data_IF_015181700915
#
_entry.id   IF_015181700915
#
_cell.length_a   1.000
_cell.length_b   1.000
_cell.length_c   1.000
_cell.angle_alpha   90.00
_cell.angle_beta   90.00
_cell.angle_gamma   90.00
#
_symmetry.space_group_name_H-M   'P 1'
#
loop_
_entity.id
_entity.type
_entity.pdbx_description
1 polymer ?
#
# COMPACT_ATOMS: atom_id res chain seq x y z
N UNK A 1 -8.58 35.47 8.78
CA UNK A 1 -8.63 34.91 7.49
C UNK A 1 -8.05 32.96 7.96
N UNK A 2 -8.88 32.37 9.05
CA UNK A 2 -8.44 31.33 9.69
C UNK A 2 -8.53 30.34 8.71
N UNK A 3 -7.18 29.84 7.88
CA UNK A 3 -7.29 28.92 6.97
C UNK A 3 -7.74 27.57 7.30
N UNK A 4 -8.13 26.81 6.50
CA UNK A 4 -8.84 25.30 6.82
C UNK A 4 -8.11 24.68 6.86
N UNK A 5 -6.97 24.93 7.93
CA UNK A 5 -6.00 24.03 8.33
C UNK A 5 -6.82 22.57 9.09
N UNK A 6 -6.94 21.73 7.78
CA UNK A 6 -7.43 20.12 8.18
C UNK A 6 -6.58 19.29 8.91
N UNK A 7 -7.25 19.23 9.84
CA UNK A 7 -6.14 18.47 11.00
C UNK A 7 -5.67 17.00 10.56
N UNK A 8 -4.23 16.57 10.16
CA UNK A 8 -3.81 15.27 9.73
C UNK A 8 -4.61 14.22 10.46
N UNK A 9 -5.15 14.32 11.70
CA UNK A 9 -5.68 12.97 12.34
C UNK A 9 -6.95 13.01 11.81
N UNK A 10 -7.88 14.18 11.27
CA UNK A 10 -8.95 14.36 10.78
C UNK A 10 -8.94 12.88 9.35
N UNK A 11 -7.83 14.01 8.50
CA UNK A 11 -8.04 13.54 6.83
C UNK A 11 -7.57 11.67 7.02
N UNK A 12 -6.87 11.29 8.07
CA UNK A 12 -6.19 10.31 8.45
C UNK A 12 -7.54 9.23 8.84
N UNK A 13 -8.31 9.60 9.54
CA UNK A 13 -9.81 9.37 9.94
C UNK A 13 -10.51 8.92 8.67
N UNK A 14 -10.63 10.21 7.87
CA UNK A 14 -11.46 10.14 6.43
C UNK A 14 -11.07 8.93 5.34
N UNK A 15 -9.68 8.89 5.18
CA UNK A 15 -8.93 7.70 4.54
C UNK A 15 -9.31 6.36 5.01
N UNK A 16 -9.31 5.95 6.49
CA UNK A 16 -9.63 5.05 7.20
C UNK A 16 -11.29 4.25 6.75
N UNK A 17 -12.26 5.46 6.93
CA UNK A 17 -13.60 5.71 6.86
C UNK A 17 -13.80 4.93 5.37
N UNK A 18 -13.51 5.88 4.47
CA UNK A 18 -13.54 5.11 2.95
C UNK A 18 -13.20 3.85 2.32
N UNK A 19 -11.72 3.57 3.02
CA UNK A 19 -11.40 2.04 3.14
C UNK A 19 -12.26 0.73 3.70
N UNK A 20 -12.89 1.89 4.89
CA UNK A 20 -13.49 0.09 5.57
C UNK A 20 -15.28 0.47 4.43
N UNK A 21 -15.41 1.47 4.10
CA UNK A 21 -16.90 1.33 3.06
C UNK A 21 -16.55 0.47 1.83
N UNK A 22 -15.32 1.06 1.02
CA UNK A 22 -14.79 0.22 0.27
C UNK A 22 -14.83 -1.20 0.22
N UNK A 23 -13.90 -1.59 1.47
CA UNK A 23 -14.01 -2.76 1.49
C UNK A 23 -15.22 -3.48 2.28
N UNK A 24 -16.04 -3.03 2.54
CA UNK A 24 -17.55 -3.65 2.59
C UNK A 24 -18.17 -3.28 1.09
N UNK A 25 -18.09 -2.80 0.47
CA UNK A 25 -18.84 -2.46 -0.28
C UNK A 25 -18.47 -3.51 -1.62
N UNK A 26 -16.78 -4.01 -2.12
CA UNK A 26 -16.63 -4.91 -2.55
C UNK A 26 -16.48 -6.08 -2.56
N UNK A 27 -16.60 -6.48 -0.59
CA UNK A 27 -17.01 -7.94 -0.19
C UNK A 27 -18.58 -7.98 -0.56
N UNK A 28 -19.80 -6.80 -0.60
CA UNK A 28 -21.00 -7.41 -1.02
C UNK A 28 -20.71 -7.86 -2.25
N UNK A 29 -19.98 -6.81 -3.21
CA UNK A 29 -20.37 -7.06 -4.53
C UNK A 29 -19.98 -8.44 -4.79
N UNK A 30 -18.70 -9.11 -4.05
CA UNK A 30 -18.02 -10.51 -4.64
C UNK A 30 -18.93 -11.55 -3.81
N UNK A 31 -20.22 -11.38 -3.11
CA UNK A 31 -21.18 -12.20 -1.96
C UNK A 31 -22.35 -12.38 -2.94
N UNK A 32 -22.35 -11.31 -3.79
CA UNK A 32 -23.70 -11.32 -4.76
C UNK A 32 -23.47 -11.39 -6.26
N UNK A 33 -22.29 -11.30 -6.93
CA UNK A 33 -21.84 -11.67 -7.86
C UNK A 33 -21.13 -13.09 -8.27
N UNK A 34 -20.74 -13.10 -9.10
CA UNK A 34 -19.51 -14.61 -9.73
C UNK A 34 -18.57 -14.17 -8.85
N UNK A 35 -18.12 -15.63 -8.58
CA UNK A 35 -17.05 -15.41 -7.40
C UNK A 35 -15.39 -14.83 -8.24
N UNK A 36 -15.23 -13.86 -8.21
CA UNK A 36 -13.95 -13.03 -8.78
C UNK A 36 -12.45 -13.56 -8.14
N UNK A 37 -11.94 -14.46 -9.00
CA UNK A 37 -10.27 -14.38 -8.28
C UNK A 37 -9.87 -13.35 -7.40
N UNK A 38 -9.26 -13.50 -6.23
CA UNK A 38 -8.60 -12.18 -5.46
C UNK A 38 -9.78 -11.26 -5.38
N UNK A 39 -10.34 -11.02 -6.07
CA UNK A 39 -11.04 -9.82 -5.30
C UNK A 39 -11.57 -9.50 -3.75
N UNK A 40 -12.08 -10.71 -3.04
CA UNK A 40 -12.05 -10.60 -1.65
C UNK A 40 -10.75 -10.13 -0.74
N UNK A 41 -9.09 -10.75 -1.63
CA UNK A 41 -8.10 -10.75 -1.15
C UNK A 41 -7.86 -8.63 -1.32
N UNK A 42 -8.43 -8.55 -2.16
CA UNK A 42 -8.01 -6.75 -2.65
C UNK A 42 -9.04 -5.87 -2.01
N UNK A 43 -10.48 -6.19 -1.81
CA UNK A 43 -11.12 -5.45 -0.54
C UNK A 43 -10.18 -5.71 0.75
N UNK A 44 -9.58 -6.54 1.24
CA UNK A 44 -9.05 -6.75 2.64
C UNK A 44 -7.90 -5.58 2.08
N UNK A 45 -7.12 -5.77 1.64
CA UNK A 45 -5.96 -4.58 1.04
C UNK A 45 -6.12 -3.49 1.40
N UNK A 46 -6.98 -2.83 0.55
CA UNK A 46 -7.67 -1.72 1.06
C UNK A 46 -8.08 -1.18 1.98
N UNK A 47 -8.89 -1.94 2.75
CA UNK A 47 -8.71 -1.58 4.36
C UNK A 47 -7.36 -1.67 5.14
N UNK A 48 -6.52 -2.79 4.84
CA UNK A 48 -5.00 -2.91 5.47
C UNK A 48 -4.22 -1.44 5.40
N UNK A 49 -4.38 -0.96 3.42
CA UNK A 49 -3.84 0.57 3.52
C UNK A 49 -4.32 1.20 4.21
N UNK A 50 -5.92 1.51 4.03
CA UNK A 50 -6.38 3.00 4.97
C UNK A 50 -6.30 2.84 6.72
N UNK A 51 -6.20 1.71 7.18
CA UNK A 51 -5.73 1.51 8.55
C UNK A 51 -3.79 2.20 9.10
N UNK A 52 -3.47 2.34 8.02
CA UNK A 52 -1.22 2.31 8.36
C UNK A 52 -1.54 4.05 8.42
N UNK A 53 -2.27 4.92 7.97
CA UNK A 53 -1.78 6.35 8.45
C UNK A 53 -3.12 6.33 9.46
N UNK A 54 -3.74 5.99 10.01
CA UNK A 54 -4.37 6.16 11.14
C UNK A 54 -3.91 5.36 12.61
N UNK A 55 -2.85 4.59 12.16
CA UNK A 55 -1.98 4.38 13.35
C UNK A 55 -1.01 5.05 13.64
N UNK A 56 -0.27 5.81 11.92
CA UNK A 56 0.84 6.76 12.31
C UNK A 56 0.13 8.28 13.19
N UNK A 57 -1.17 8.28 13.10
CA UNK A 57 -1.63 9.29 13.08
C UNK A 57 -1.51 9.61 15.11
N UNK A 58 -1.72 8.19 15.94
CA UNK A 58 -1.41 7.91 17.21
C UNK A 58 -0.44 7.94 17.41
N UNK A 59 0.91 8.82 17.04
CA UNK A 59 1.77 8.82 17.16
C UNK A 59 1.76 9.51 18.64
N UNK A 60 2.84 9.31 19.52
CA UNK A 60 2.25 10.33 20.64
C UNK A 60 1.74 10.07 21.96
N UNK A 61 0.69 9.07 21.43
CA UNK A 61 -0.50 8.75 22.49
C UNK A 61 -0.17 7.15 22.75
N UNK A 62 0.12 6.29 21.26
CA UNK A 62 0.75 5.22 21.83
C UNK A 62 2.71 4.67 21.69
N UNK A 63 2.66 3.68 21.94
CA UNK A 63 4.43 3.24 21.96
C UNK A 63 4.52 3.53 20.39
N UNK A 64 6.09 3.94 20.04
CA UNK A 64 6.17 4.12 19.07
C UNK A 64 6.79 2.68 18.31
N UNK A 65 7.23 1.69 18.40
CA UNK A 65 6.72 0.15 17.57
C UNK A 65 5.90 -0.15 17.39
N UNK A 66 4.64 0.06 17.62
CA UNK A 66 2.74 0.52 17.34
C UNK A 66 2.85 1.51 15.93
N UNK A 67 3.28 2.65 16.28
CA UNK A 67 2.98 3.59 15.49
C UNK A 67 4.03 4.16 14.75
N UNK A 68 5.09 3.49 14.46
CA UNK A 68 5.88 3.99 13.69
C UNK A 68 5.92 2.30 12.73
N UNK A 69 6.36 1.49 13.38
CA UNK A 69 7.48 0.18 12.79
C UNK A 69 6.02 -0.67 12.28
N UNK A 70 4.70 -1.23 13.22
CA UNK A 70 3.62 -1.52 12.96
C UNK A 70 3.06 -0.37 12.05
N UNK A 71 2.51 0.49 12.20
CA UNK A 71 1.73 1.59 10.94
C UNK A 71 2.82 1.23 9.31
N UNK A 72 3.76 1.16 9.60
CA UNK A 72 4.34 0.87 8.51
C UNK A 72 4.41 -0.36 7.90
N UNK A 73 4.45 -1.49 8.53
CA UNK A 73 4.07 -2.53 8.20
C UNK A 73 3.02 -2.88 7.41
N UNK A 74 1.92 -2.56 8.15
CA UNK A 74 0.36 -2.73 8.10
C UNK A 74 0.50 -1.90 6.42
N UNK A 75 0.89 -1.00 6.00
CA UNK A 75 1.04 -0.18 4.97
C UNK A 75 1.67 -1.03 4.15
N UNK A 76 2.70 -1.67 4.04
CA UNK A 76 3.60 -2.78 3.24
C UNK A 76 2.71 -3.97 3.01
N UNK A 77 2.41 -4.26 4.14
CA UNK A 77 1.46 -5.14 3.48
C UNK A 77 -0.25 -5.50 3.17
N UNK A 78 -0.85 -4.28 3.62
CA UNK A 78 -1.63 -4.04 2.14
C UNK A 78 -1.29 -3.65 1.12
N UNK A 79 -0.45 -3.08 0.60
CA UNK A 79 0.20 -2.53 -0.83
C UNK A 79 0.64 -4.01 -1.30
N UNK A 80 1.72 -5.08 -0.22
CA UNK A 80 1.80 -6.57 -1.23
C UNK A 80 0.26 -7.37 -1.00
N UNK A 81 -0.75 -7.64 -0.02
CA UNK A 81 -2.28 -8.18 -0.54
C UNK A 81 -2.42 -7.62 -2.03
N UNK A 82 -2.39 -6.62 -2.27
CA UNK A 82 -2.83 -5.86 -3.66
C UNK A 82 -2.16 -6.07 -4.75
N UNK A 83 -0.78 -6.71 -4.64
CA UNK A 83 -0.11 -6.99 -6.09
C UNK A 83 -0.58 -8.44 -6.13
N UNK A 84 -0.52 -9.28 -4.57
CA UNK A 84 -0.74 -10.91 -4.61
C UNK A 84 -2.89 -11.02 -5.62
N UNK A 85 -3.51 -9.74 -5.07
CA UNK A 85 -4.63 -10.32 -5.55
C UNK A 85 -4.84 -10.23 -6.83
N UNK A 86 -4.01 -8.96 -7.64
CA UNK A 86 -4.17 -8.26 -8.78
C UNK A 86 -3.60 -9.81 -9.66
N UNK A 87 -2.24 -10.23 -9.29
CA UNK A 87 -1.84 -11.63 -9.99
C UNK A 87 -2.59 -12.69 -9.86
N UNK A 88 -3.30 -12.88 -8.83
CA UNK A 88 -4.74 -13.77 -8.95
C UNK A 88 -5.64 -13.40 -10.25
N UNK A 89 -6.39 -12.17 -10.04
CA UNK A 89 -7.22 -11.96 -10.98
C UNK A 89 -6.71 -12.10 -12.29
N UNK A 90 -5.37 -11.15 -12.66
CA UNK A 90 -5.10 -11.14 -13.79
C UNK A 90 -4.48 -12.35 -14.56
N UNK A 91 -4.58 -13.63 -13.29
CA UNK A 91 -4.07 -15.06 -14.23
C UNK A 91 -1.74 -14.57 -14.25
N UNK A 92 -1.47 -13.96 -13.53
CA UNK A 92 0.04 -13.32 -13.96
C UNK A 92 0.56 -14.02 -12.90
N UNK A 93 2.00 -14.42 -13.59
CA UNK A 93 3.06 -14.82 -12.77
C UNK A 93 3.19 -14.40 -11.26
N UNK A 94 3.30 -15.14 -9.97
CA UNK A 94 3.53 -14.72 -8.74
C UNK A 94 4.65 -14.54 -8.57
N UNK A 95 5.66 -14.47 -9.24
CA UNK A 95 7.18 -14.22 -8.91
C UNK A 95 8.03 -12.84 -8.19
N UNK A 96 7.29 -12.03 -8.82
CA UNK A 96 7.08 -10.28 -7.91
C UNK A 96 6.33 -10.61 -6.42
N UNK A 97 5.56 -11.17 -6.38
CA UNK A 97 5.23 -11.85 -4.98
C UNK A 97 5.70 -12.39 -4.41
N UNK A 98 6.65 -13.82 -4.51
CA UNK A 98 7.46 -13.68 -3.22
C UNK A 98 8.64 -12.74 -3.39
N UNK A 99 8.90 -11.62 -4.50
CA UNK A 99 10.11 -11.17 -4.48
C UNK A 99 9.64 -9.86 -3.33
N UNK A 100 8.44 -9.69 -3.41
CA UNK A 100 8.11 -8.42 -2.52
C UNK A 100 7.88 -9.53 -1.20
N UNK A 101 7.61 -10.64 -0.88
CA UNK A 101 6.88 -11.39 0.60
C UNK A 101 8.79 -11.03 1.20
N UNK A 102 10.02 -11.30 0.31
CA UNK A 102 11.41 -11.27 0.60
C UNK A 102 11.83 -10.07 1.50
N UNK A 103 11.27 -8.90 0.58
CA UNK A 103 11.38 -7.47 0.62
C UNK A 103 10.93 -7.42 1.96
N UNK A 104 9.52 -7.52 1.76
CA UNK A 104 9.00 -6.98 3.46
C UNK A 104 9.53 -7.45 4.46
N UNK A 105 10.14 -8.92 4.61
CA UNK A 105 10.50 -9.51 5.68
C UNK A 105 12.10 -8.95 6.15
N UNK A 106 12.73 -8.34 5.16
CA UNK A 106 14.15 -7.62 5.10
C UNK A 106 13.46 -6.47 6.03
N UNK A 107 12.73 -5.54 5.78
CA UNK A 107 11.97 -4.27 5.83
C UNK A 107 11.89 -4.58 7.36
N UNK A 108 11.40 -5.35 8.36
CA UNK A 108 11.15 -5.36 9.78
C UNK A 108 12.44 -5.08 10.18
N UNK A 109 13.32 -5.99 10.28
CA UNK A 109 14.52 -5.39 11.01
C UNK A 109 15.60 -3.94 10.47
N UNK A 110 15.16 -3.64 9.27
CA UNK A 110 15.77 -2.28 8.68
C UNK A 110 14.97 -1.39 9.60
N UNK A 111 13.30 -1.56 9.69
CA UNK A 111 12.91 -0.29 10.22
C UNK A 111 13.32 -0.65 11.95
N UNK A 112 13.41 -1.88 13.13
CA UNK A 112 13.34 -1.81 14.10
C UNK A 112 15.10 -1.26 14.51
N UNK A 113 15.97 -1.65 13.41
CA UNK A 113 17.58 -1.32 13.04
C UNK A 113 17.22 0.77 13.28
N UNK A 114 16.48 1.60 12.55
CA UNK A 114 16.51 2.63 12.26
C UNK A 114 15.56 3.32 12.87
N UNK A 115 15.29 2.76 14.14
CA UNK A 115 14.04 3.25 14.78
C UNK A 115 14.76 3.25 16.48
N UNK A 116 15.58 2.14 16.88
CA UNK A 116 15.86 2.21 18.25
C UNK A 116 17.19 2.36 18.30
N UNK A 117 18.53 1.73 17.35
CA UNK A 117 19.63 2.08 17.28
C UNK A 117 20.47 2.83 16.60
N UNK A 118 20.12 3.25 14.99
CA UNK A 118 20.41 4.71 14.39
C UNK A 118 19.46 5.01 14.20
N UNK A 119 18.46 6.10 14.75
CA UNK A 119 17.35 6.87 14.16
C UNK A 119 17.42 7.65 13.18
N UNK A 120 16.74 7.57 12.08
CA UNK A 120 16.95 7.95 11.17
C UNK A 120 15.67 7.85 10.24
N UNK A 121 14.72 9.15 10.26
CA UNK A 121 13.89 9.19 9.64
C UNK A 121 14.09 9.15 7.95
N UNK A 122 14.95 10.08 7.61
CA UNK A 122 15.10 9.86 5.99
C UNK A 122 15.47 8.05 5.87
N UNK A 123 16.10 6.99 6.53
CA UNK A 123 16.09 6.31 5.92
C UNK A 123 14.86 5.52 5.97
N UNK A 124 13.63 5.78 6.68
CA UNK A 124 12.70 5.01 7.09
C UNK A 124 12.11 4.96 5.82
N UNK A 125 12.11 6.68 5.68
CA UNK A 125 11.41 7.33 4.30
C UNK A 125 12.01 6.69 3.45
N UNK A 126 12.76 6.32 2.66
CA UNK A 126 13.76 5.55 1.47
C UNK A 126 13.58 4.63 1.30
N UNK A 127 13.21 3.80 2.74
CA UNK A 127 13.27 2.27 2.68
C UNK A 127 11.41 2.14 2.43
N UNK A 128 10.60 2.69 3.11
CA UNK A 128 9.17 2.27 2.79
C UNK A 128 8.53 3.12 0.87
N UNK A 129 9.31 3.78 0.74
CA UNK A 129 8.99 4.34 -0.43
C UNK A 129 9.78 3.96 -1.50
N UNK A 130 10.69 2.94 -1.16
CA UNK A 130 11.32 2.12 -2.43
C UNK A 130 10.67 0.78 -2.71
N UNK A 131 10.32 0.29 -1.52
CA UNK A 131 9.40 -1.05 -1.32
C UNK A 131 8.02 -0.90 -2.05
N UNK A 132 7.57 0.71 -1.92
CA UNK A 132 6.19 0.89 -2.37
C UNK A 132 6.07 0.95 -3.65
N UNK A 133 7.44 2.09 -4.28
CA UNK A 133 7.91 2.15 -5.55
C UNK A 133 7.71 0.51 -6.28
N UNK A 134 8.82 -0.31 -5.47
CA UNK A 134 8.83 -1.73 -6.36
C UNK A 134 7.28 -2.69 -6.40
N UNK A 135 6.59 -2.46 -5.76
CA UNK A 135 5.12 -3.21 -5.23
C UNK A 135 4.00 -2.51 -6.37
N UNK A 136 4.22 -1.39 -6.41
CA UNK A 136 3.33 -0.57 -6.91
C UNK A 136 3.63 -0.76 -9.01
N UNK A 137 4.73 -0.58 -9.31
CA UNK A 137 5.24 -0.87 -10.60
C UNK A 137 5.53 -2.61 -10.98
N UNK A 138 5.29 -3.61 -10.10
CA UNK A 138 4.79 -4.64 -10.42
C UNK A 138 3.39 -5.02 -10.61
N UNK A 139 3.00 -4.38 -9.67
CA UNK A 139 1.27 -4.16 -9.66
C UNK A 139 0.86 -3.74 -10.97
N UNK A 140 1.12 -2.29 -11.41
CA UNK A 140 1.33 -2.30 -12.83
C UNK A 140 1.39 -3.07 -14.12
N UNK A 141 2.87 -3.96 -13.54
CA UNK A 141 2.64 -4.65 -14.47
C UNK A 141 1.90 -6.21 -14.68
N UNK A 142 1.55 -6.30 -13.82
CA UNK A 142 0.54 -7.56 -13.13
C UNK A 142 -0.92 -7.26 -14.29
N UNK A 143 -0.83 -6.04 -13.71
CA UNK A 143 -2.31 -5.70 -14.27
C UNK A 143 -2.46 -5.92 -16.13
N UNK A 144 -1.37 -5.19 -16.38
CA UNK A 144 -1.32 -4.67 -17.90
C UNK A 144 -0.74 -6.32 -18.57
N UNK A 145 -0.19 -7.03 -18.23
CA UNK A 145 0.52 -8.16 -18.78
C UNK A 145 -0.13 -9.68 -18.37
N UNK A 146 -0.91 -9.56 -17.89
CA UNK A 146 -1.87 -10.68 -17.13
C UNK A 146 -2.68 -11.21 -18.28
N UNK A 147 -2.21 -12.65 -18.38
CA UNK A 147 -3.45 -13.71 -19.33
C UNK A 147 -4.48 -13.28 -19.83
N UNK A 148 -5.46 -13.07 -19.14
CA UNK A 148 -7.14 -12.37 -19.52
C UNK A 148 -7.28 -11.46 -20.16
N UNK A 149 -7.62 -11.85 -21.62
CA UNK A 149 -7.44 -11.00 -22.30
C UNK A 149 -8.61 -9.88 -22.64
N UNK A 150 -9.45 -9.28 -22.12
CA UNK A 150 -10.14 -8.69 -21.50
C UNK A 150 -9.60 -7.58 -21.15
N UNK A 151 -8.81 -6.65 -21.55
CA UNK A 151 -7.80 -5.32 -21.03
C UNK A 151 -8.98 -3.91 -21.59
N UNK A 152 -10.10 -3.68 -20.65
CA UNK A 152 -11.14 -2.86 -20.51
C UNK A 152 -10.05 -1.66 -19.91
N UNK A 153 -11.27 -0.80 -20.49
CA UNK A 153 -10.35 0.57 -20.17
C UNK A 153 -10.08 0.94 -18.91
N UNK A 154 -11.20 0.67 -17.93
CA UNK A 154 -11.22 0.42 -16.24
C UNK A 154 -9.25 -0.21 -15.73
N UNK A 155 -9.24 -1.81 -16.24
CA UNK A 155 -7.81 -2.29 -16.03
C UNK A 155 -6.75 -1.27 -16.25
N UNK A 156 -6.54 -0.50 -17.73
CA UNK A 156 -5.60 0.15 -18.09
C UNK A 156 -5.73 1.47 -16.87
N UNK A 157 -6.90 2.07 -16.79
CA UNK A 157 -7.00 3.49 -15.74
C UNK A 157 -6.46 3.00 -14.88
N UNK A 158 -6.82 1.46 -14.00
CA UNK A 158 -6.32 1.15 -12.47
C UNK A 158 -4.56 0.69 -12.79
N UNK A 159 -3.89 0.41 -13.89
CA UNK A 159 -2.72 0.21 -13.87
C UNK A 159 -1.95 1.66 -14.51
N UNK A 160 -2.28 2.65 -14.85
CA UNK A 160 -2.18 3.99 -14.93
C UNK A 160 -1.60 4.86 -13.33
N UNK A 161 -2.82 4.34 -12.53
CA UNK A 161 -2.62 4.63 -10.89
C UNK A 161 -1.90 4.02 -10.21
N UNK A 162 -1.42 2.88 -10.71
CA UNK A 162 -0.31 1.93 -9.75
C UNK A 162 0.96 2.69 -10.64
N UNK A 163 0.99 3.20 -11.81
CA UNK A 163 2.32 3.79 -12.59
C UNK A 163 2.65 5.00 -11.32
N UNK A 164 1.69 5.77 -11.70
CA UNK A 164 1.88 6.99 -11.03
C UNK A 164 2.18 7.36 -9.74
N UNK A 165 1.05 6.42 -8.90
CA UNK A 165 1.97 6.18 -7.49
C UNK A 165 3.32 5.56 -7.75
N UNK A 166 3.82 4.57 -7.90
CA UNK A 166 5.02 4.18 -7.81
C UNK A 166 5.76 5.35 -8.48
N UNK A 167 5.88 6.07 -9.72
CA UNK A 167 6.23 7.40 -9.84
C UNK A 167 7.18 8.39 -9.05
N UNK A 168 5.57 8.30 -8.23
CA UNK A 168 5.67 9.17 -7.01
C UNK A 168 6.22 9.03 -6.12
N UNK A 169 6.20 7.69 -5.37
CA UNK A 169 7.10 7.22 -4.51
C UNK A 169 8.84 6.84 -5.25
N UNK A 170 8.79 6.60 -6.39
CA UNK A 170 10.83 6.86 -6.54
C UNK A 170 11.18 8.58 -6.78
N UNK A 171 10.30 9.76 -7.23
CA UNK A 171 10.51 11.07 -6.81
C UNK A 171 11.03 10.95 -5.48
N UNK A 172 9.89 11.02 -4.91
CA UNK A 172 10.31 11.09 -2.72
C UNK A 172 11.59 10.13 -2.50
N UNK A 173 12.23 9.21 -2.91
CA UNK A 173 13.12 8.89 -2.73
C UNK A 173 13.92 9.36 -3.28
N UNK A 174 14.35 10.11 -4.53
CA UNK A 174 15.05 11.11 -4.91
C UNK A 174 15.38 12.44 -3.87
N UNK A 175 14.06 13.26 -3.93
CA UNK A 175 13.76 14.67 -3.15
C UNK A 175 14.56 14.07 -1.42
N UNK A 176 14.38 13.06 -0.75
CA UNK A 176 14.50 12.88 0.18
C UNK A 176 16.08 12.43 0.53
N UNK A 177 16.56 12.02 -0.24
CA UNK A 177 18.47 11.90 -0.97
C UNK A 177 19.23 13.09 -1.07
N UNK A 178 17.87 13.87 -1.43
CA UNK A 178 18.98 14.85 -1.96
C UNK A 178 18.58 16.16 -0.60
N UNK A 179 17.41 16.16 0.24
CA UNK A 179 17.57 17.01 1.05
C UNK A 179 17.88 16.94 2.61
#
# INVERSE_FOLDING_TARGET
MDGFSLDMRTLNFIIILFSFIYCIGLLLFQFTQQSIKGLSIFSISIFVIGSGPLMLSLRGELPDWITVIGANMVIVLGFHLALYSLCLFREYSLKCTYLSTLMMLALLPCFIYFTYYEPSIKARIILISFYLAFVTICTAFAVLKGQRDDLTLAIRMMALSFTIYGGFMVFRVMVTLFS
#
